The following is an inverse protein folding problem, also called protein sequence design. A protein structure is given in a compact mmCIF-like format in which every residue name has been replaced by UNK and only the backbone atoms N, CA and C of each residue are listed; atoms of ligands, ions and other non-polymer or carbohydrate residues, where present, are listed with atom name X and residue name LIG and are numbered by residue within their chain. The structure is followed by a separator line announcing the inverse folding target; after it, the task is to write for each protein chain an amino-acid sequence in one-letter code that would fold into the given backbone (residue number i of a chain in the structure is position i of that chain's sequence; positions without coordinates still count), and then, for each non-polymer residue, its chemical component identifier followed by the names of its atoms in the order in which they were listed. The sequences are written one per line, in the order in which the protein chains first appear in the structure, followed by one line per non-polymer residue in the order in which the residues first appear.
data_IF_380703723402
#
_entry.id   IF_380703723402
#
_cell.length_a   1.000
_cell.length_b   1.000
_cell.length_c   1.000
_cell.angle_alpha   90.00
_cell.angle_beta   90.00
_cell.angle_gamma   90.00
#
_symmetry.space_group_name_H-M   'P 1'
#
loop_
_entity.id
_entity.type
_entity.pdbx_description
1 polymer ?
#
# COMPACT_ATOMS: atom_id res chain seq x y z
N UNK A 1 -19.29 6.33 5.01
CA UNK A 1 -17.92 5.95 5.79
C UNK A 1 -16.83 6.04 4.25
N UNK A 2 -16.14 6.35 3.86
CA UNK A 2 -14.94 6.72 2.85
C UNK A 2 -14.61 5.69 2.33
N UNK A 3 -14.45 5.12 0.40
CA UNK A 3 -13.93 4.42 0.06
C UNK A 3 -12.11 3.98 0.54
N UNK A 4 -11.82 2.65 0.60
CA UNK A 4 -10.24 2.37 0.40
C UNK A 4 -10.83 1.55 -0.77
N UNK A 5 -9.28 1.84 -1.56
CA UNK A 5 -9.00 0.33 -2.73
C UNK A 5 -7.58 0.04 -2.80
N UNK A 6 -7.40 -1.36 -2.83
CA UNK A 6 -6.13 -1.63 -2.98
C UNK A 6 -6.05 -2.52 -4.56
N UNK A 7 -5.17 -1.74 -5.33
CA UNK A 7 -5.01 -1.92 -6.83
C UNK A 7 -3.27 -2.96 -6.90
N UNK A 8 -3.59 -4.48 -7.26
CA UNK A 8 -2.81 -5.33 -7.59
C UNK A 8 -2.37 -4.84 -8.79
N UNK A 9 -0.80 -4.27 -9.00
CA UNK A 9 -0.35 -3.75 -10.40
C UNK A 9 0.44 -4.81 -10.68
N UNK A 10 0.54 -5.43 -12.14
CA UNK A 10 1.41 -5.85 -12.60
C UNK A 10 2.20 -5.36 -13.42
N UNK A 11 2.96 -4.19 -13.41
CA UNK A 11 3.71 -3.27 -14.26
C UNK A 11 5.06 -4.07 -14.48
N UNK A 12 6.04 -3.10 -14.64
CA UNK A 12 7.29 -3.53 -14.85
C UNK A 12 7.99 -4.34 -14.08
N UNK A 13 7.26 -3.92 -12.47
CA UNK A 13 7.30 -4.76 -11.25
C UNK A 13 5.95 -4.56 -10.62
N UNK A 14 5.91 -5.77 -10.17
CA UNK A 14 4.50 -6.08 -9.14
C UNK A 14 4.05 -4.94 -8.17
N UNK A 15 3.47 -4.36 -7.68
CA UNK A 15 3.11 -3.80 -6.32
C UNK A 15 1.76 -3.70 -6.24
N UNK A 16 1.91 -2.71 -5.22
CA UNK A 16 0.20 -2.59 -4.91
C UNK A 16 -0.09 -0.91 -4.52
N UNK A 17 -1.04 -0.36 -5.37
CA UNK A 17 -1.63 0.48 -5.45
C UNK A 17 -2.62 0.75 -3.92
N UNK A 18 -2.17 1.48 -2.56
CA UNK A 18 -3.20 1.77 -1.80
C UNK A 18 -3.52 2.92 -2.00
N UNK A 19 -4.55 3.10 -1.93
CA UNK A 19 -5.74 4.41 -2.33
C UNK A 19 -6.97 4.63 -1.03
N UNK A 20 -6.98 5.95 -0.11
CA UNK A 20 -8.47 5.88 0.73
C UNK A 20 -8.70 7.58 0.11
N UNK A 21 -10.13 7.39 -0.17
CA UNK A 21 -10.78 8.50 -0.12
C UNK A 21 -10.71 9.71 0.93
N UNK A 22 -9.94 10.69 0.42
CA UNK A 22 -10.47 11.90 1.62
C UNK A 22 -10.46 13.58 0.19
N UNK A 23 -11.02 14.25 0.84
CA UNK A 23 -11.26 15.49 0.07
C UNK A 23 -11.51 15.30 -1.81
N UNK A 24 -12.46 14.36 -1.52
CA UNK A 24 -13.55 14.31 -3.26
C UNK A 24 -11.96 13.23 -3.71
N UNK A 25 -11.45 13.14 -3.19
CA UNK A 25 -10.09 12.38 -4.62
C UNK A 25 -9.31 10.99 -3.32
N UNK A 26 -8.72 10.15 -4.23
CA UNK A 26 -8.16 9.08 -4.01
C UNK A 26 -6.44 9.61 -3.19
N UNK A 27 -6.33 9.87 -2.44
CA UNK A 27 -5.11 10.11 -1.50
C UNK A 27 -4.36 8.32 -2.23
N UNK A 28 -3.19 8.82 -2.80
CA UNK A 28 -2.86 7.24 -3.20
C UNK A 28 -0.84 6.57 -2.88
N UNK A 29 -0.90 5.64 -2.47
CA UNK A 29 0.48 5.12 -2.54
C UNK A 29 1.06 4.13 -2.76
N UNK A 30 2.07 3.92 -3.82
CA UNK A 30 2.65 2.31 -4.16
C UNK A 30 3.23 1.88 -3.15
N UNK A 31 2.62 0.41 -3.22
CA UNK A 31 3.40 -0.72 -1.67
C UNK A 31 4.08 -1.50 -2.52
N UNK A 32 5.36 -0.93 -3.01
CA UNK A 32 6.04 -2.96 -3.13
C UNK A 32 6.23 -3.85 -3.14
N UNK A 33 5.83 -4.06 -1.72
CA UNK A 33 6.18 -5.18 -0.73
C UNK A 33 4.25 -5.57 -0.86
N UNK A 34 3.78 -5.06 -1.38
CA UNK A 34 2.05 -5.11 -0.60
C UNK A 34 2.04 -5.06 1.04
N UNK A 35 0.51 -4.78 1.48
CA UNK A 35 -0.03 -4.38 2.57
C UNK A 35 0.75 -5.21 4.07
N UNK A 36 1.15 -4.44 4.84
CA UNK A 36 1.44 -5.41 5.95
C UNK A 36 0.35 -5.91 6.47
N UNK A 37 0.38 -7.18 6.97
CA UNK A 37 -0.56 -8.08 7.08
C UNK A 37 -0.23 -9.02 9.07
N UNK A 38 0.98 -9.08 9.66
CA UNK A 38 1.43 -8.78 10.80
C UNK A 38 1.54 -7.86 11.93
N UNK A 39 0.86 -7.58 12.51
CA UNK A 39 1.40 -6.96 13.59
C UNK A 39 2.40 -6.60 14.28
N UNK A 40 3.09 -4.85 13.73
CA UNK A 40 3.85 -4.78 14.08
C UNK A 40 4.92 -4.64 12.31
N UNK A 41 4.51 -5.06 11.69
CA UNK A 41 5.31 -5.35 10.13
C UNK A 41 4.94 -3.52 9.44
N UNK A 42 6.03 -3.41 8.68
CA UNK A 42 6.01 -2.10 8.07
C UNK A 42 6.59 -2.20 6.98
N UNK A 43 5.87 -1.47 5.54
CA UNK A 43 6.30 -1.63 4.44
C UNK A 43 5.98 -0.43 4.11
N UNK A 44 7.09 0.03 3.03
CA UNK A 44 7.54 1.02 2.53
C UNK A 44 6.28 1.26 1.18
N UNK A 45 6.15 2.68 1.60
CA UNK A 45 4.51 3.08 0.56
C UNK A 45 5.21 4.72 0.14
N UNK A 46 5.31 4.63 -0.87
CA UNK A 46 5.87 5.78 -1.82
C UNK A 46 4.41 6.56 -2.01
N UNK A 47 4.59 8.01 -1.83
CA UNK A 47 3.36 8.75 -1.86
C UNK A 47 3.19 9.29 -3.26
N UNK A 48 2.24 8.87 -4.65
CA UNK A 48 1.95 9.10 -5.81
C UNK A 48 0.74 10.00 -6.02
N UNK A 49 0.56 10.41 -7.14
CA UNK A 49 -0.23 11.74 -7.71
C UNK A 49 -1.98 11.37 -7.12
N UNK A 50 -3.32 12.85 -6.75
CA UNK A 50 -4.32 11.66 -6.80
C UNK A 50 -4.74 11.28 -7.56
N UNK A 51 -5.44 10.36 -7.43
CA UNK A 51 -6.57 9.85 -8.75
C UNK A 51 -8.34 10.10 -8.16
N UNK A 52 -8.84 10.15 -9.46
CA UNK A 52 -10.22 10.28 -9.59
C UNK A 52 -10.89 9.59 -8.45
N UNK A 53 -12.16 9.63 -8.22
CA UNK A 53 -12.69 8.56 -7.09
C UNK A 53 -13.14 7.10 -8.41
N UNK A 54 -13.34 7.66 -9.40
CA UNK A 54 -13.81 6.73 -10.55
C UNK A 54 -12.76 6.36 -11.05
N UNK A 55 -11.31 6.04 -10.82
CA UNK A 55 -10.53 5.38 -10.66
C UNK A 55 -10.15 4.10 -9.91
N UNK A 56 -11.16 4.30 -8.31
CA UNK A 56 -11.37 3.13 -7.88
C UNK A 56 -11.46 1.64 -7.93
N UNK A 57 -12.30 1.72 -9.45
CA UNK A 57 -13.36 0.50 -9.81
C UNK A 57 -12.49 0.25 -11.07
N UNK A 58 -11.40 0.84 -11.24
CA UNK A 58 -10.74 0.45 -12.84
C UNK A 58 -10.07 -0.87 -12.21
N UNK A 59 -10.22 -1.67 -13.39
CA UNK A 59 -9.48 -2.77 -13.85
C UNK A 59 -9.40 -3.28 -15.29
N UNK A 60 -7.90 -3.27 -15.54
CA UNK A 60 -7.73 -3.82 -17.11
C UNK A 60 -6.55 -3.79 -17.25
N UNK A 61 -6.14 -3.29 -18.75
CA UNK A 61 -4.40 -3.00 -18.74
C UNK A 61 -4.54 -1.78 -18.99
N UNK A 62 -3.32 -1.12 -18.88
CA UNK A 62 -2.39 0.08 -19.23
C UNK A 62 -1.76 -0.34 -19.76
N UNK A 63 -2.22 0.34 -21.48
CA UNK A 63 -1.11 0.23 -22.65
C UNK A 63 -0.13 0.53 -22.34
N UNK A 64 1.52 -0.54 -23.26
CA UNK A 64 2.77 0.41 -23.10
C UNK A 64 2.66 1.53 -23.59
N UNK A 65 3.71 2.20 -23.04
CA UNK A 65 4.23 4.28 -23.75
C UNK A 65 3.22 4.25 -22.66
N UNK A 66 2.16 4.26 -21.69
CA UNK A 66 1.60 4.79 -20.63
C UNK A 66 2.35 4.73 -19.46
N UNK A 67 2.04 5.98 -18.38
CA UNK A 67 2.47 5.94 -17.17
C UNK A 67 1.87 4.85 -16.72
N UNK A 68 2.47 3.92 -15.55
CA UNK A 68 1.45 2.95 -15.20
C UNK A 68 1.15 1.40 -15.97
N UNK A 69 2.22 1.37 -17.22
CA UNK A 69 1.81 0.59 -18.24
C UNK A 69 1.99 -0.86 -17.34
N UNK A 70 0.88 -1.73 -17.60
CA UNK A 70 0.91 -3.03 -16.72
C UNK A 70 -0.77 -3.71 -16.42
N UNK A 71 -1.04 -4.76 -16.25
CA UNK A 71 -2.14 -5.56 -15.82
C UNK A 71 -3.11 -4.37 -13.67
N UNK A 72 -3.66 -4.06 -14.14
CA UNK A 72 -4.10 -3.74 -12.86
C UNK A 72 -5.43 -4.37 -12.55
N UNK A 73 -5.68 -5.21 -11.22
CA UNK A 73 -6.52 -6.09 -10.74
C UNK A 73 -6.94 -5.05 -9.39
N UNK A 74 -8.47 -4.91 -8.84
CA UNK A 74 -9.01 -4.48 -7.65
C UNK A 74 -8.66 -5.53 -6.77
N UNK A 75 -7.82 -5.38 -5.92
CA UNK A 75 -7.23 -6.88 -5.26
C UNK A 75 -8.60 -6.49 -3.70
N UNK A 76 -8.28 -5.32 -3.44
CA UNK A 76 -8.96 -5.34 -2.31
C UNK A 76 -10.04 -4.00 -2.52
N UNK A 77 -10.92 -4.11 -1.36
CA UNK A 77 -11.78 -2.42 -1.60
C UNK A 77 -13.04 -3.08 -0.23
N UNK A 78 -13.32 -1.76 0.17
CA UNK A 78 -14.22 -1.26 0.86
C UNK A 78 -14.18 -0.15 1.86
N UNK A 79 -14.52 0.15 3.30
CA UNK A 79 -14.54 1.70 3.69
C UNK A 79 -13.20 1.74 4.22
N UNK A 80 -12.98 2.67 4.91
CA UNK A 80 -11.99 3.04 6.10
C UNK A 80 -12.67 3.89 6.37
N UNK A 81 -12.10 3.93 8.07
CA UNK A 81 -12.81 5.32 8.78
C UNK A 81 -11.24 5.86 9.38
N UNK A 82 -11.11 6.92 9.85
CA UNK A 82 -10.04 7.51 10.71
C UNK A 82 -9.96 7.26 11.71
N UNK A 83 -8.77 6.90 12.57
CA UNK A 83 -8.99 6.54 13.74
C UNK A 83 -8.19 8.27 14.65
N UNK A 84 -8.86 9.00 15.30
CA UNK A 84 -8.52 10.25 15.32
C UNK A 84 -10.07 11.29 15.36
N UNK A 85 -9.61 12.18 15.28
CA UNK A 85 -11.02 13.69 15.13
C UNK A 85 -10.75 14.01 13.59
N UNK A 86 -9.10 14.60 13.04
CA UNK A 86 -8.97 14.95 11.43
C UNK A 86 -8.39 14.33 10.60
N UNK A 87 -8.57 13.70 9.72
CA UNK A 87 -7.71 12.43 8.91
C UNK A 87 -7.08 13.51 7.83
N UNK A 88 -7.52 14.89 7.81
CA UNK A 88 -6.63 15.71 6.76
C UNK A 88 -5.69 16.70 7.31
N UNK A 89 -5.90 17.13 8.75
CA UNK A 89 -4.97 17.11 9.37
C UNK A 89 -3.90 16.33 9.63
N UNK A 90 -4.17 14.73 10.44
CA UNK A 90 -3.61 13.96 10.40
C UNK A 90 -2.79 13.59 9.33
N UNK A 91 -3.23 13.45 8.10
CA UNK A 91 -2.19 13.33 6.90
C UNK A 91 -1.30 14.34 6.71
N UNK A 92 -1.17 15.54 7.01
CA UNK A 92 -0.66 16.61 6.64
C UNK A 92 0.48 16.86 7.90
N UNK A 93 0.10 16.23 9.07
CA UNK A 93 1.17 16.31 10.58
C UNK A 93 2.17 14.64 9.62
N UNK A 94 1.52 13.83 9.29
CA UNK A 94 2.78 12.89 8.44
C UNK A 94 2.24 11.82 9.07
N UNK A 95 1.24 11.42 10.03
CA UNK A 95 0.81 10.07 10.86
C UNK A 95 -1.05 10.23 10.82
N UNK A 96 -0.81 9.37 9.56
CA UNK A 96 -2.75 8.94 9.73
C UNK A 96 -3.09 7.54 10.57
N UNK A 97 -3.74 7.45 11.51
CA UNK A 97 -4.18 5.82 11.82
C UNK A 97 -5.68 5.95 11.35
N UNK A 98 -5.99 4.83 10.92
CA UNK A 98 -6.90 4.42 10.31
C UNK A 98 -7.37 2.88 10.46
N UNK A 99 -8.59 2.48 10.10
CA UNK A 99 -9.14 0.56 10.58
C UNK A 99 -9.66 0.92 9.13
N UNK A 100 -9.21 -0.26 8.64
CA UNK A 100 -10.01 -0.90 7.06
C UNK A 100 -11.43 -1.88 7.47
N UNK A 101 -12.08 -1.85 6.75
CA UNK A 101 -13.08 -2.63 6.80
C UNK A 101 -13.44 -2.95 5.09
N UNK A 102 -12.85 -3.71 4.71
CA UNK A 102 -12.45 -4.88 3.51
C UNK A 102 -12.44 -6.13 3.06
N UNK A 103 -13.04 -6.41 1.74
CA UNK A 103 -13.14 -8.12 1.58
C UNK A 103 -12.12 -9.00 1.82
N UNK A 104 -10.85 -8.48 1.88
CA UNK A 104 -9.40 -9.11 2.39
C UNK A 104 -8.69 -8.65 3.75
N UNK A 105 -8.76 -7.47 3.76
CA UNK A 105 -8.05 -6.69 4.92
C UNK A 105 -9.35 -6.32 6.00
N UNK A 106 -9.26 -6.71 7.07
CA UNK A 106 -9.99 -5.78 8.22
C UNK A 106 -8.82 -5.51 9.30
N UNK A 107 -9.73 -4.21 9.97
CA UNK A 107 -8.68 -3.80 11.12
C UNK A 107 -7.58 -2.66 11.39
N UNK A 108 -6.67 -2.30 12.05
CA UNK A 108 -6.01 -1.18 11.78
C UNK A 108 -4.59 -0.78 11.54
N UNK A 109 -4.40 0.00 10.50
CA UNK A 109 -2.90 0.22 10.19
C UNK A 109 -2.52 1.93 10.68
N UNK A 110 -1.49 2.09 10.47
CA UNK A 110 -1.33 3.38 10.33
C UNK A 110 0.00 3.69 8.98
N UNK A 111 -0.49 4.78 8.50
CA UNK A 111 0.65 5.79 7.66
C UNK A 111 1.42 6.51 8.02
N UNK A 112 2.53 6.58 7.90
CA UNK A 112 3.85 7.49 9.25
C UNK A 112 4.73 8.36 7.64
N UNK A 113 4.77 9.45 7.30
CA UNK A 113 6.08 10.29 6.92
C UNK A 113 7.17 9.81 7.01
N UNK A 114 8.08 9.45 6.59
CA UNK A 114 9.44 9.38 6.92
C UNK A 114 9.63 11.08 7.07
N UNK A 115 11.14 11.25 8.07
CA UNK A 115 11.47 12.72 7.84
C UNK A 115 12.36 12.63 6.49
N UNK A 116 12.48 14.25 5.69
CA UNK A 116 13.10 14.37 5.08
C UNK A 116 14.56 14.11 5.38
N UNK A 117 15.35 13.17 4.77
CA UNK A 117 16.90 13.49 4.84
C UNK A 117 17.48 13.90 3.35
N UNK A 118 16.46 13.92 2.29
CA UNK A 118 16.57 14.97 1.08
C UNK A 118 15.34 15.81 0.13
N UNK A 119 15.43 16.75 0.09
CA UNK A 119 14.42 17.41 -0.93
C UNK A 119 13.86 16.35 -1.78
N UNK A 120 12.35 16.15 -1.65
CA UNK A 120 11.57 15.78 -2.43
C UNK A 120 10.98 14.12 -2.64
N UNK A 121 11.46 13.34 -1.53
CA UNK A 121 10.92 12.09 -1.24
C UNK A 121 9.94 12.31 0.06
N UNK A 122 8.85 11.83 -0.56
CA UNK A 122 7.32 11.95 0.28
C UNK A 122 7.51 10.33 0.37
N UNK A 123 8.26 9.92 1.24
CA UNK A 123 8.45 7.90 1.94
C UNK A 123 7.62 8.13 2.73
N UNK A 124 6.80 7.33 2.68
CA UNK A 124 5.72 6.43 4.20
C UNK A 124 5.88 5.42 4.13
N UNK A 125 6.16 4.79 5.90
CA UNK A 125 5.49 3.70 6.19
C UNK A 125 3.98 3.32 6.47
N UNK A 126 3.60 2.55 5.86
CA UNK A 126 2.28 1.65 6.08
C UNK A 126 2.80 0.46 7.07
N UNK A 127 1.61 0.62 8.07
CA UNK A 127 2.14 0.22 9.28
C UNK A 127 1.22 -0.46 9.84
N UNK A 128 1.15 -2.24 10.10
CA UNK A 128 0.08 -2.61 10.63
C UNK A 128 0.11 -2.48 12.19
N UNK A 129 -1.13 -1.58 12.55
CA UNK A 129 -1.41 -1.10 14.23
C UNK A 129 -1.92 -1.69 14.90
N UNK A 130 -3.07 -3.07 14.48
CA UNK A 130 -4.00 -3.52 15.02
C UNK A 130 -3.59 -4.97 14.56
N UNK A 131 -4.28 -5.69 15.05
CA UNK A 131 -4.76 -7.45 15.21
C UNK A 131 -4.05 -8.21 13.80
N UNK A 132 -3.25 -9.27 13.60
CA UNK A 132 -3.18 -9.80 12.82
C UNK A 132 -4.03 -10.28 11.67
N UNK A 133 -3.90 -9.88 10.19
CA UNK A 133 -5.16 -10.59 9.44
C UNK A 133 -4.82 -11.91 9.65
N UNK A 134 -5.91 -12.31 8.82
CA UNK A 134 -5.83 -13.76 8.63
C UNK A 134 -5.37 -14.12 7.61
N UNK A 135 -4.14 -15.09 7.13
CA UNK A 135 -3.67 -15.53 5.86
C UNK A 135 -4.64 -15.54 4.70
N UNK A 136 -4.26 -14.85 3.53
CA UNK A 136 -4.94 -14.55 2.26
C UNK A 136 -4.23 -16.05 1.81
N UNK A 137 -5.35 -17.22 1.07
CA UNK A 137 -4.45 -18.06 0.57
C UNK A 137 -4.52 -17.64 -0.64
N UNK A 138 -3.75 -18.35 -1.47
CA UNK A 138 -3.14 -17.77 -2.80
C UNK A 138 -4.03 -17.99 -3.97
N UNK A 139 -5.24 -18.65 -3.55
CA UNK A 139 -6.42 -18.09 -4.75
C UNK A 139 -7.10 -16.77 -4.60
N UNK A 140 -7.41 -16.14 -3.07
CA UNK A 140 -8.03 -15.32 -2.72
C UNK A 140 -6.77 -14.21 -3.00
N UNK A 141 -5.39 -14.25 -3.26
CA UNK A 141 -4.72 -13.52 -3.42
C UNK A 141 -4.45 -13.32 -5.03
N UNK A 142 -4.77 -14.21 -5.94
CA UNK A 142 -5.26 -13.88 -7.48
C UNK A 142 -6.22 -13.69 -7.68
N UNK A 143 -7.19 -13.57 -7.01
CA UNK A 143 -9.07 -12.83 -7.97
C UNK A 143 -9.16 -11.86 -7.12
N UNK A 144 -9.74 -10.75 -8.14
CA UNK A 144 -10.19 -9.96 -7.94
C UNK A 144 -11.35 -10.06 -6.99
N UNK A 145 -11.40 -8.40 -5.91
CA UNK A 145 -12.54 -8.15 -4.83
C UNK A 145 -13.55 -7.40 -6.08
N UNK A 146 -13.42 -7.16 -7.19
CA UNK A 146 -14.29 -6.21 -7.92
C UNK A 146 -15.43 -7.14 -8.76
N UNK A 147 -14.33 -8.10 -9.43
CA UNK A 147 -14.89 -9.06 -10.70
C UNK A 147 -14.61 -11.04 -10.27
N UNK A 148 -13.95 -11.07 -9.19
CA UNK A 148 -13.83 -12.08 -8.91
C UNK A 148 -12.65 -12.72 -10.25
N UNK A 149 -12.34 -12.57 -10.94
CA UNK A 149 -11.02 -12.40 -12.23
C UNK A 149 -9.82 -12.59 -11.43
N UNK A 150 -8.86 -13.58 -12.31
CA UNK A 150 -7.75 -14.00 -11.79
C UNK A 150 -6.66 -12.47 -12.58
N UNK A 151 -5.40 -12.43 -12.07
CA UNK A 151 -4.59 -11.80 -12.98
C UNK A 151 -4.71 -11.68 -14.24
N UNK A 152 -4.09 -13.17 -14.76
CA UNK A 152 -4.29 -13.96 -15.72
C UNK A 152 -5.22 -12.99 -16.95
N UNK A 153 -6.60 -13.53 -16.21
CA UNK A 153 -7.85 -13.35 -17.06
C UNK A 153 -8.09 -11.54 -17.55
N UNK A 154 -7.41 -10.77 -16.68
CA UNK A 154 -7.55 -9.36 -17.24
C UNK A 154 -6.85 -9.04 -17.79
N UNK A 155 -5.42 -9.86 -17.79
CA UNK A 155 -4.35 -9.38 -18.72
C UNK A 155 -4.54 -9.88 -20.30
N UNK A 156 -4.93 -10.84 -20.20
CA UNK A 156 -5.70 -11.43 -21.54
C UNK A 156 -7.00 -11.53 -22.12
N UNK A 157 -7.66 -10.82 -21.63
CA UNK A 157 -9.16 -10.21 -22.55
C UNK A 157 -9.24 -9.14 -22.86
N UNK A 158 -10.00 -8.45 -23.77
CA UNK A 158 -10.05 -7.12 -24.15
C UNK A 158 -10.94 -6.88 -22.95
N UNK A 159 -10.03 -6.09 -21.93
CA UNK A 159 -10.31 -5.18 -20.81
C UNK A 159 -10.56 -3.70 -20.99
N UNK A 160 -11.12 -3.18 -19.83
CA UNK A 160 -11.58 -2.10 -19.95
C UNK A 160 -9.94 -1.47 -19.97
N UNK A 161 -9.45 -0.16 -21.01
CA UNK A 161 -8.41 0.12 -21.66
C UNK A 161 -8.73 1.62 -20.71
N UNK A 162 -7.41 2.10 -19.92
CA UNK A 162 -7.77 3.41 -19.16
C UNK A 162 -6.93 3.99 -20.11
N UNK A 163 -8.01 5.13 -20.68
CA UNK A 163 -7.55 5.99 -21.60
C UNK A 163 -7.59 7.28 -20.41
N UNK A 164 -6.16 7.67 -20.28
CA UNK A 164 -6.13 8.88 -18.97
C UNK A 164 -6.35 9.97 -19.87
N UNK A 165 -6.69 10.97 -19.97
CA UNK A 165 -6.26 12.60 -20.21
C UNK A 165 -5.14 12.79 -20.10
N UNK A 166 -4.33 12.62 -19.35
CA UNK A 166 -2.76 12.87 -18.78
C UNK A 166 -1.82 12.47 -20.40
N UNK A 167 -0.92 12.71 -21.00
CA UNK A 167 0.17 12.57 -21.57
C UNK A 167 1.42 12.78 -20.43
N UNK A 168 1.40 11.39 -19.47
CA UNK A 168 2.56 11.82 -18.71
C UNK A 168 3.95 12.20 -19.07
N UNK A 169 4.59 12.93 -18.78
CA UNK A 169 6.42 13.29 -19.55
C UNK A 169 6.78 11.84 -19.34
N UNK A 170 6.92 11.48 -20.13
CA UNK A 170 8.12 9.98 -20.27
C UNK A 170 9.34 10.47 -19.22
N UNK A 171 9.62 11.63 -18.74
CA UNK A 171 10.41 11.89 -17.89
C UNK A 171 9.83 11.54 -15.95
N UNK A 172 8.68 11.90 -16.06
CA UNK A 172 7.92 11.49 -15.03
C UNK A 172 7.68 9.72 -14.97
N UNK A 173 7.44 9.44 -15.52
CA UNK A 173 7.30 8.04 -15.52
C UNK A 173 8.22 7.24 -15.47
N UNK A 174 9.88 7.27 -15.87
CA UNK A 174 10.59 6.94 -15.69
C UNK A 174 11.10 7.61 -14.18
N UNK A 175 11.03 8.78 -13.90
CA UNK A 175 11.84 8.82 -11.97
C UNK A 175 10.56 7.98 -11.54
N UNK A 176 9.08 7.44 -11.34
CA UNK A 176 8.17 6.83 -10.83
C UNK A 176 8.59 5.53 -11.06
N UNK A 177 9.54 5.09 -11.96
CA UNK A 177 9.42 3.49 -12.41
C UNK A 177 10.37 3.02 -11.25
N UNK A 178 11.89 4.20 -11.30
CA UNK A 178 13.19 4.19 -10.82
C UNK A 178 12.87 4.47 -9.21
N UNK A 179 12.07 5.16 -8.58
CA UNK A 179 11.77 4.99 -7.39
C UNK A 179 10.70 3.67 -6.64
N UNK A 180 10.50 3.20 -7.87
CA UNK A 180 9.61 1.97 -7.64
C UNK A 180 10.59 1.06 -7.56
N UNK A 181 11.24 0.60 -8.57
CA UNK A 181 13.07 0.34 -8.45
C UNK A 181 13.64 0.06 -7.44
N UNK A 182 14.18 1.12 -7.12
CA UNK A 182 14.66 1.66 -5.50
C UNK A 182 14.07 1.20 -4.88
N UNK A 183 12.70 1.45 -4.36
CA UNK A 183 11.94 0.70 -3.34
C UNK A 183 11.76 -0.77 -3.01
N UNK A 184 11.63 -1.21 -4.41
CA UNK A 184 11.78 -2.73 -3.95
C UNK A 184 13.41 -3.48 -3.63
N UNK A 185 14.24 -2.59 -4.58
CA UNK A 185 15.59 -3.32 -4.13
C UNK A 185 15.79 -2.88 -3.01
N UNK A 186 15.46 -1.77 -2.47
CA UNK A 186 15.94 -1.82 -0.50
C UNK A 186 14.98 -2.24 0.07
N UNK A 187 13.97 -2.72 -0.18
CA UNK A 187 12.76 -3.84 0.75
C UNK A 187 13.35 -4.86 0.49
N UNK A 188 14.03 -5.54 -0.30
CA UNK A 188 14.59 -6.73 -0.92
C UNK A 188 16.08 -6.82 0.34
N UNK A 189 16.80 -5.50 0.18
CA UNK A 189 17.63 -6.06 0.91
C UNK A 189 17.80 -5.16 2.34
N UNK A 190 16.69 -5.43 2.92
CA UNK A 190 16.31 -5.59 4.18
C UNK A 190 16.38 -7.08 4.96
N UNK A 191 17.70 -7.11 5.01
CA UNK A 191 17.27 -8.48 6.09
C UNK A 191 16.30 -8.76 6.94
N UNK A 192 16.03 -9.72 7.53
CA UNK A 192 15.21 -9.87 9.05
C UNK A 192 15.56 -9.46 9.54
N UNK A 193 14.88 -8.54 10.13
CA UNK A 193 15.68 -7.87 12.13
C UNK A 193 15.86 -9.10 12.93
N UNK A 194 16.44 -9.54 12.75
CA UNK A 194 17.28 -10.43 13.74
C UNK A 194 17.70 -10.11 15.45
N UNK A 195 16.74 -8.74 15.11
CA UNK A 195 16.95 -8.43 17.02
C UNK A 195 15.34 -8.17 17.64
N UNK A 196 14.51 -9.03 17.00
CA UNK A 196 13.85 -9.66 18.42
C UNK A 196 13.80 -10.47 19.36
N UNK A 197 14.90 -11.04 19.39
CA UNK A 197 15.78 -11.58 20.77
C UNK A 197 16.46 -11.54 21.28
N UNK A 198 17.25 -10.36 21.26
CA UNK A 198 17.72 -9.95 22.27
C UNK A 198 17.08 -8.36 23.16
N UNK A 199 15.55 -8.24 22.92
CA UNK A 199 14.88 -7.87 23.85
C UNK A 199 14.33 -8.19 24.93
N UNK A 200 14.37 -10.01 24.57
CA UNK A 200 13.34 -11.19 25.58
C UNK A 200 14.51 -11.41 26.48
N UNK A 201 15.47 -10.93 26.73
CA UNK A 201 16.45 -11.71 27.74
C UNK A 201 16.72 -10.36 29.21
N UNK A 202 16.45 -9.08 28.47
CA UNK A 202 16.55 -8.11 29.50
C UNK A 202 15.48 -7.81 30.29
N UNK A 203 14.48 -8.57 29.67
CA UNK A 203 13.26 -8.29 30.78
C UNK A 203 12.73 -9.54 31.80
N UNK A 204 13.58 -10.40 31.62
CA UNK A 204 13.83 -11.74 32.59
C UNK A 204 14.30 -11.32 33.77
N UNK A 205 15.56 -10.38 33.78
CA UNK A 205 16.41 -10.40 34.79
C UNK A 205 16.36 -9.54 35.93
N UNK A 206 14.83 -8.49 35.33
CA UNK A 206 15.11 -7.65 36.55
C UNK A 206 13.37 -7.63 37.06
N UNK A 207 12.73 -8.84 36.91
CA UNK A 207 11.87 -9.04 37.60
C UNK A 207 12.20 -10.71 39.04
N UNK A 208 13.52 -10.75 38.75
CA UNK A 208 14.22 -11.98 39.53
C UNK A 208 14.90 -11.32 40.66
N UNK A 209 15.22 -9.80 40.75
CA UNK A 209 15.94 -9.06 41.85
C UNK A 209 15.08 -8.01 42.90
N UNK A 210 13.41 -8.07 42.57
CA UNK A 210 12.67 -7.59 43.60
C UNK A 210 11.65 -8.85 44.32
N UNK A 211 11.87 -9.55 44.27
CA UNK A 211 11.08 -11.22 45.45
C UNK A 211 12.70 -11.59 45.88
N UNK A 212 13.14 -10.88 47.07
CA UNK A 212 13.89 -11.47 47.80
C UNK A 212 14.16 -10.39 48.98
#
# INVERSE_FOLDING_TARGET
ALMFVIQKHDATRLHYDFRIELEGVLKSWAVPKGIPTQRGDRRLAMHVEDHPKDYGDFEGVIPEGNYGAGSVMVWDMGTWEPVGEDPLKALQDGKLKFTLLGKKLTGEWTLVRMREREKGKDEWLLVKSGENVRPISARADDQSALTGRTMKQIAGQKTRTWKSHRAASERTANNFRERIAQAVKQARAGKPAKDAAAMASRSRRRKAQMVS
#
